data_IF_810779698739
#
_entry.id   IF_810779698739
#
_cell.length_a   1.000
_cell.length_b   1.000
_cell.length_c   1.000
_cell.angle_alpha   90.00
_cell.angle_beta   90.00
_cell.angle_gamma   90.00
#
_symmetry.space_group_name_H-M   'P 1'
#
loop_
_entity.id
_entity.type
_entity.pdbx_description
1 polymer ?
#
# COMPACT_ATOMS: atom_id res chain seq x y z
N UNK A 1 -21.17 -17.52 -9.11
CA UNK A 1 -20.03 -16.86 -9.53
C UNK A 1 -18.88 -17.13 -9.03
N UNK A 2 -17.29 -16.92 -9.36
CA UNK A 2 -16.39 -17.55 -8.58
C UNK A 2 -16.59 -16.44 -7.60
N UNK A 3 -15.92 -17.11 -6.28
CA UNK A 3 -15.18 -16.44 -5.49
C UNK A 3 -14.29 -15.37 -6.06
N UNK A 4 -13.87 -14.11 -5.82
CA UNK A 4 -13.35 -13.11 -6.18
C UNK A 4 -11.96 -13.41 -5.59
N UNK A 5 -10.62 -13.65 -6.45
CA UNK A 5 -9.84 -14.00 -4.88
C UNK A 5 -9.36 -13.03 -4.16
N UNK A 6 -9.42 -13.28 -2.87
CA UNK A 6 -8.72 -11.78 -2.05
C UNK A 6 -7.38 -11.34 -2.81
N UNK A 7 -7.61 -10.42 -3.28
CA UNK A 7 -5.94 -9.33 -3.89
C UNK A 7 -4.86 -9.50 -3.07
N UNK A 8 -5.02 -9.64 -1.35
CA UNK A 8 -3.78 -9.57 -0.42
C UNK A 8 -3.47 -10.60 -0.08
N UNK A 9 -4.09 -11.96 -1.13
CA UNK A 9 -3.49 -13.35 -0.26
C UNK A 9 -1.81 -13.30 -0.55
N UNK A 10 -1.19 -14.03 -0.07
CA UNK A 10 -0.10 -13.84 0.28
C UNK A 10 0.84 -12.47 0.16
N UNK A 11 0.36 -11.54 0.55
CA UNK A 11 1.14 -10.30 0.70
C UNK A 11 1.07 -9.73 1.79
N UNK A 12 2.48 -9.07 2.49
CA UNK A 12 2.39 -7.98 3.57
C UNK A 12 1.13 -7.13 3.55
N UNK A 13 0.26 -6.92 4.20
CA UNK A 13 -0.99 -5.73 4.36
C UNK A 13 -0.31 -5.06 5.90
N UNK A 14 -1.15 -3.61 5.83
CA UNK A 14 -0.94 -2.88 6.67
C UNK A 14 -2.24 -2.66 7.68
N UNK A 15 -1.89 -3.00 8.94
CA UNK A 15 -3.10 -2.85 9.88
C UNK A 15 -2.99 -1.65 10.52
N UNK A 16 -3.71 -0.70 10.64
CA UNK A 16 -3.75 0.49 11.26
C UNK A 16 -3.96 0.71 12.51
N UNK A 17 -4.86 -0.50 13.14
CA UNK A 17 -5.17 -0.84 14.40
C UNK A 17 -3.93 -0.96 15.39
N UNK A 18 -3.03 -1.85 14.36
CA UNK A 18 -1.58 -1.87 15.21
C UNK A 18 -0.75 -1.35 15.66
N UNK A 19 -0.84 -0.04 14.78
CA UNK A 19 0.37 1.09 14.41
C UNK A 19 -0.56 2.11 15.28
N UNK A 20 0.46 2.80 16.80
CA UNK A 20 0.56 3.40 17.74
C UNK A 20 0.56 5.18 16.95
N UNK A 21 1.34 5.56 15.46
CA UNK A 21 1.53 6.43 15.24
C UNK A 21 0.42 7.01 14.14
N UNK A 22 -0.73 5.68 13.68
CA UNK A 22 -1.41 5.81 12.62
C UNK A 22 -2.66 7.03 13.00
N UNK A 23 -2.62 7.81 12.21
CA UNK A 23 -4.68 8.86 12.14
C UNK A 23 -4.99 8.54 11.29
N UNK A 24 -6.18 8.32 11.43
CA UNK A 24 -7.44 8.21 10.63
C UNK A 24 -7.56 9.58 9.41
N UNK A 25 -7.09 9.19 8.70
CA UNK A 25 -7.91 10.92 7.66
C UNK A 25 -8.86 10.16 6.80
N UNK A 26 -9.57 11.67 6.26
CA UNK A 26 -10.76 11.81 5.72
C UNK A 26 -10.28 12.11 4.49
N UNK A 27 -11.26 11.20 3.21
CA UNK A 27 -11.17 11.53 2.08
C UNK A 27 -10.89 9.94 0.91
N UNK A 28 -10.72 9.93 0.35
CA UNK A 28 -10.98 8.73 -0.60
C UNK A 28 -9.68 8.82 -1.71
N UNK A 29 -8.86 7.52 -2.27
CA UNK A 29 -8.39 7.64 -3.49
C UNK A 29 -8.42 6.49 -4.43
N UNK A 30 -8.77 6.76 -5.80
CA UNK A 30 -8.59 5.95 -6.80
C UNK A 30 -7.49 5.97 -7.86
N UNK A 31 -6.75 4.70 -8.41
CA UNK A 31 -5.67 5.50 -9.28
C UNK A 31 -6.46 4.18 -10.47
N UNK A 32 -5.74 4.48 -11.27
CA UNK A 32 -5.95 3.29 -12.91
C UNK A 32 -4.63 3.58 -13.36
N UNK A 33 -4.05 2.17 -13.75
CA UNK A 33 -3.08 1.80 -14.41
C UNK A 33 -3.20 1.47 -15.36
N UNK A 34 -2.71 1.50 -16.48
CA UNK A 34 -2.85 1.08 -17.78
C UNK A 34 -2.07 0.17 -18.56
N UNK A 35 -2.02 -0.86 -19.18
CA UNK A 35 -3.86 -0.70 -20.05
C UNK A 35 -5.04 -1.25 -19.02
N UNK A 36 -4.43 -2.31 -18.06
CA UNK A 36 -5.29 -3.00 -17.27
C UNK A 36 -5.17 -2.68 -15.75
N UNK A 37 -5.95 -2.37 -14.63
CA UNK A 37 -5.62 -2.50 -12.98
C UNK A 37 -6.62 -1.18 -12.56
N UNK A 38 -7.22 -1.04 -11.40
CA UNK A 38 -7.53 -0.39 -10.47
C UNK A 38 -7.48 -0.30 -8.83
N UNK A 39 -7.08 0.60 -8.25
CA UNK A 39 -7.30 0.26 -6.85
C UNK A 39 -7.95 1.71 -6.40
N UNK A 40 -8.68 1.78 -5.31
CA UNK A 40 -9.14 2.42 -4.49
C UNK A 40 -9.03 2.16 -2.94
N UNK A 41 -8.89 3.57 -2.35
CA UNK A 41 -9.53 3.21 -1.34
C UNK A 41 -9.77 4.40 0.00
N UNK A 42 -9.20 4.30 0.62
CA UNK A 42 -9.21 6.08 1.82
C UNK A 42 -7.50 6.33 2.16
N UNK A 43 -7.40 7.62 2.74
CA UNK A 43 -6.21 7.55 2.93
C UNK A 43 -5.96 7.73 4.71
N UNK A 44 -4.74 7.63 4.75
CA UNK A 44 -3.86 7.25 6.29
C UNK A 44 -2.96 9.00 6.15
N UNK A 45 -2.29 8.72 7.58
CA UNK A 45 -1.44 9.42 8.26
C UNK A 45 -0.95 7.93 9.08
N UNK A 46 0.68 8.02 8.69
CA UNK A 46 1.32 7.40 9.70
C UNK A 46 2.98 7.42 9.18
N UNK A 47 3.99 7.24 10.32
CA UNK A 47 5.22 7.61 10.32
C UNK A 47 5.87 6.29 9.20
N UNK A 48 6.44 6.54 8.01
CA UNK A 48 7.15 5.66 7.50
C UNK A 48 8.84 5.46 7.76
N UNK A 49 9.10 4.39 7.56
CA UNK A 49 10.69 4.10 7.31
C UNK A 49 11.19 3.51 6.21
N UNK A 50 12.20 4.28 5.80
CA UNK A 50 12.96 3.71 4.26
C UNK A 50 14.79 3.47 5.66
N UNK A 51 14.50 2.03 4.74
CA UNK A 51 15.91 0.87 5.14
C UNK A 51 15.47 0.09 5.71
N UNK A 52 16.76 -0.88 5.73
CA UNK A 52 16.72 -2.06 6.36
C UNK A 52 15.98 -2.07 8.09
N UNK A 53 16.04 -3.26 8.48
CA UNK A 53 15.24 -3.28 10.29
C UNK A 53 16.79 -3.36 10.53
N UNK A 54 17.11 -2.50 11.51
CA UNK A 54 18.26 -2.29 12.66
C UNK A 54 19.22 -1.36 11.83
N UNK A 55 19.24 -1.22 10.84
CA UNK A 55 20.04 0.28 10.36
C UNK A 55 19.39 1.59 10.84
N UNK A 56 20.37 2.11 10.60
CA UNK A 56 19.71 3.95 10.66
C UNK A 56 18.94 4.06 9.41
N UNK A 57 17.76 3.94 9.88
CA UNK A 57 16.51 4.36 9.17
C UNK A 57 15.96 5.79 8.82
N UNK A 58 15.81 6.21 7.60
CA UNK A 58 15.18 8.00 7.31
C UNK A 58 13.69 7.22 7.78
N UNK A 59 13.00 8.48 9.12
CA UNK A 59 12.19 8.52 9.49
C UNK A 59 11.06 9.22 9.31
N UNK A 60 10.32 9.19 8.32
CA UNK A 60 9.49 10.16 7.99
C UNK A 60 7.93 10.44 8.90
N UNK A 61 7.73 11.27 9.74
CA UNK A 61 6.61 11.41 10.39
C UNK A 61 5.69 12.21 9.34
N UNK A 62 4.12 11.69 10.23
CA UNK A 62 3.25 12.74 9.35
C UNK A 62 2.51 12.25 7.73
N UNK A 63 3.10 11.04 7.33
CA UNK A 63 3.07 10.92 5.92
C UNK A 63 1.89 10.38 5.29
N UNK A 64 1.34 11.15 4.78
CA UNK A 64 -0.32 10.84 3.98
C UNK A 64 -0.13 9.75 3.01
N UNK A 65 -1.02 9.09 3.39
CA UNK A 65 -0.42 7.66 1.79
C UNK A 65 -2.44 6.59 1.84
N UNK A 66 -1.96 5.76 0.98
CA UNK A 66 -3.60 5.36 0.91
C UNK A 66 -3.85 3.95 1.34
N UNK A 67 -4.40 3.80 1.73
CA UNK A 67 -4.85 2.16 2.01
C UNK A 67 -5.72 1.44 0.99
N UNK A 68 -5.51 0.38 0.34
CA UNK A 68 -6.80 -0.22 -0.61
C UNK A 68 -7.62 -1.16 -0.07
N UNK A 69 -8.98 -0.56 -0.36
CA UNK A 69 -9.61 -1.91 0.21
C UNK A 69 -10.32 -2.08 -1.05
N UNK A 70 -9.92 -1.58 -2.67
CA UNK A 70 -10.95 -2.36 -3.42
C UNK A 70 -9.25 -2.31 -4.40
N UNK A 71 -9.17 -4.00 -4.89
CA UNK A 71 -7.71 -3.86 -6.21
C UNK A 71 -8.50 -4.86 -6.82
N UNK A 72 -8.15 -4.51 -8.17
CA UNK A 72 -8.83 -5.02 -9.51
C UNK A 72 -8.04 -6.30 -9.74
N UNK A 73 -8.20 -7.70 -10.12
CA UNK A 73 -7.83 -8.69 -10.60
C UNK A 73 -6.44 -8.76 -11.19
N UNK A 74 -6.22 -7.40 -12.00
CA UNK A 74 -5.40 -7.71 -12.92
C UNK A 74 -3.70 -6.82 -12.09
N UNK A 75 -4.14 -6.25 -11.21
CA UNK A 75 -3.50 -5.45 -10.68
C UNK A 75 -2.69 -7.04 -9.43
N UNK A 76 -3.39 -7.42 -8.49
CA UNK A 76 -3.49 -8.55 -7.89
C UNK A 76 -2.69 -9.66 -8.19
N UNK A 77 -2.86 -10.06 -9.62
CA UNK A 77 -2.42 -11.05 -10.70
C UNK A 77 -0.78 -11.04 -10.76
N UNK A 78 -0.51 -9.33 -10.94
CA UNK A 78 0.91 -8.87 -11.24
C UNK A 78 2.03 -9.69 -10.45
N UNK A 79 2.76 -10.71 -11.19
CA UNK A 79 4.16 -11.44 -9.83
C UNK A 79 4.55 -9.86 -9.58
N UNK A 80 5.05 -10.32 -8.75
CA UNK A 80 6.13 -9.55 -7.25
C UNK A 80 7.60 -9.77 -8.38
N UNK A 81 7.66 -9.09 -8.92
CA UNK A 81 9.08 -8.68 -9.61
C UNK A 81 10.08 -8.60 -8.51
N UNK A 82 10.98 -8.70 -8.07
CA UNK A 82 12.02 -8.11 -7.27
C UNK A 82 12.05 -6.78 -6.87
N UNK A 83 11.23 -6.05 -6.67
CA UNK A 83 11.68 -4.47 -6.10
C UNK A 83 11.49 -4.71 -4.69
N UNK A 84 12.70 -4.61 -3.95
CA UNK A 84 12.51 -5.79 -2.21
C UNK A 84 12.24 -4.69 -1.91
N UNK A 85 11.23 -3.86 -1.66
CA UNK A 85 10.48 -3.12 -1.27
C UNK A 85 8.79 -2.45 -1.04
N UNK A 86 8.66 -3.01 -1.89
CA UNK A 86 7.09 -2.75 -2.56
C UNK A 86 6.01 -3.87 -2.22
N UNK A 87 5.36 -3.40 -0.65
CA UNK A 87 4.63 -4.90 -0.53
C UNK A 87 3.19 -4.17 -0.77
N UNK A 88 2.44 -4.81 -2.11
CA UNK A 88 1.46 -4.55 -1.97
C UNK A 88 0.18 -5.12 -1.03
N UNK A 89 0.09 -4.53 -0.23
CA UNK A 89 -1.17 -4.32 0.32
C UNK A 89 -1.45 -3.36 1.13
N UNK A 90 -0.78 -2.26 1.15
CA UNK A 90 -0.48 -0.80 0.90
C UNK A 90 -0.64 -0.14 -0.66
N UNK A 91 -1.29 0.32 -1.24
CA UNK A 91 -1.13 1.17 -2.48
C UNK A 91 0.19 2.63 -1.82
N UNK A 92 1.19 1.73 -1.12
CA UNK A 92 2.04 2.95 -1.36
C UNK A 92 1.75 3.66 -2.96
N UNK A 93 1.39 5.12 -2.83
CA UNK A 93 1.52 5.43 -4.25
C UNK A 93 3.03 5.71 -3.86
N UNK A 94 3.87 5.30 -4.70
CA UNK A 94 5.21 5.69 -4.92
C UNK A 94 5.47 7.04 -5.12
N UNK A 95 5.76 7.89 -4.17
CA UNK A 95 6.65 9.03 -4.52
C UNK A 95 7.98 8.08 -3.99
N UNK A 96 8.44 7.84 -5.52
CA UNK A 96 9.62 7.88 -5.49
C UNK A 96 10.45 8.84 -5.40
N UNK A 97 11.86 8.87 -5.17
CA UNK A 97 12.42 9.80 -5.09
C UNK A 97 14.15 9.02 -4.61
N UNK A 98 14.75 9.18 -5.88
CA UNK A 98 16.22 8.12 -6.00
C UNK A 98 16.85 8.36 -4.44
#
# INVERSE_FOLDING_TARGET
MPRKRNPCRGKRYFESKKSSSYIDMNGTWGMKYRPDGAAKGFFGNDTFRFGDSGTAQLVVPGAKFGQANEIDEALAEAPQKRQDHVKICEAAGGVVIP
#
